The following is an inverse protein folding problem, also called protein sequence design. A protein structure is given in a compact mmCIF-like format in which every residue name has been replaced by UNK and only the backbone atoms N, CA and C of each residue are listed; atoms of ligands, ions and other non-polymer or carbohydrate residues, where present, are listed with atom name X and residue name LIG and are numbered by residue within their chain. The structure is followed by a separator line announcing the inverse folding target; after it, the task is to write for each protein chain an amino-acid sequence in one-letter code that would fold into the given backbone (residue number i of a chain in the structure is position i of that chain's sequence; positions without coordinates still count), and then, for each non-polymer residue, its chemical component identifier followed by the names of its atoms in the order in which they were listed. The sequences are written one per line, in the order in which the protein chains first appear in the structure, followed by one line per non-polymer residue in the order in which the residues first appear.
data_IF_105768535916
#
_entry.id   IF_105768535916
#
_cell.length_a   1.000
_cell.length_b   1.000
_cell.length_c   1.000
_cell.angle_alpha   90.00
_cell.angle_beta   90.00
_cell.angle_gamma   90.00
#
_symmetry.space_group_name_H-M   'P 1'
#
loop_
_entity.id
_entity.type
_entity.pdbx_description
1 polymer ?
#
# COMPACT_ATOMS: atom_id res chain seq x y z
N UNK A 1 -27.09 3.17 15.78
CA UNK A 1 -26.26 3.34 14.99
C UNK A 1 -24.72 2.45 15.47
N UNK A 2 -24.70 1.29 14.93
CA UNK A 2 -23.15 0.53 14.99
C UNK A 2 -22.32 0.80 13.84
N UNK A 3 -21.18 1.56 14.74
CA UNK A 3 -19.76 2.10 14.26
C UNK A 3 -19.32 1.31 12.56
N UNK A 4 -19.55 2.03 11.85
CA UNK A 4 -18.94 1.71 10.43
C UNK A 4 -17.25 1.37 10.74
N UNK A 5 -17.12 -0.38 10.87
CA UNK A 5 -16.04 -0.74 11.20
C UNK A 5 -15.48 -1.47 10.37
N UNK A 6 -14.19 -1.19 10.00
CA UNK A 6 -13.54 -2.37 9.19
C UNK A 6 -13.61 -3.81 9.82
N UNK A 7 -14.09 -4.91 8.89
CA UNK A 7 -13.97 -6.00 9.03
C UNK A 7 -12.56 -6.74 8.56
N UNK A 8 -12.19 -7.91 9.24
CA UNK A 8 -11.17 -8.62 8.82
C UNK A 8 -11.79 -10.35 9.54
N UNK A 9 -11.75 -10.60 7.89
CA UNK A 9 -12.05 -12.36 7.99
C UNK A 9 -11.00 -12.87 7.75
N UNK A 10 -10.50 -13.80 8.68
CA UNK A 10 -9.08 -14.71 8.61
C UNK A 10 -9.90 -15.94 8.05
N UNK A 11 -9.09 -16.93 7.31
CA UNK A 11 -9.79 -17.47 6.45
C UNK A 11 -8.81 -18.72 7.30
N UNK A 12 -9.70 -20.05 7.46
CA UNK A 12 -9.18 -21.45 7.81
C UNK A 12 -9.29 -22.15 9.51
N UNK A 13 -8.75 -23.16 10.04
CA UNK A 13 -9.44 -23.76 11.01
C UNK A 13 -9.01 -22.69 12.21
N UNK A 14 -7.64 -21.87 12.62
CA UNK A 14 -7.57 -20.68 13.19
C UNK A 14 -8.39 -19.16 13.09
N UNK A 15 -9.25 -19.53 11.87
CA UNK A 15 -9.92 -18.20 11.32
C UNK A 15 -11.41 -18.00 11.97
N UNK A 16 -12.18 -16.84 11.67
CA UNK A 16 -13.54 -16.17 11.54
C UNK A 16 -14.71 -16.16 10.72
N UNK A 17 -13.83 -17.04 9.53
CA UNK A 17 -14.28 -16.99 8.18
C UNK A 17 -15.87 -17.48 8.12
N UNK A 18 -16.54 -18.83 8.75
CA UNK A 18 -17.53 -19.58 9.18
C UNK A 18 -18.48 -18.95 9.03
N UNK A 19 -18.79 -17.81 9.56
CA UNK A 19 -20.01 -17.00 9.36
C UNK A 19 -20.86 -16.16 8.14
N UNK A 20 -19.35 -16.21 7.17
CA UNK A 20 -19.36 -15.42 6.07
C UNK A 20 -19.54 -16.21 4.81
N UNK A 21 -18.92 -17.60 5.02
CA UNK A 21 -19.02 -18.34 3.84
C UNK A 21 -20.22 -18.86 3.12
N UNK A 22 -20.48 -18.91 2.15
CA UNK A 22 -21.85 -19.58 1.18
C UNK A 22 -20.85 -20.95 0.57
N UNK A 23 -21.42 -21.53 -0.86
CA UNK A 23 -20.78 -22.33 -1.21
C UNK A 23 -19.24 -22.12 -1.58
N UNK A 24 -19.11 -23.60 -2.76
CA UNK A 24 -17.11 -23.19 -3.04
C UNK A 24 -16.01 -23.13 -2.35
N UNK A 25 -16.55 -23.65 -1.09
CA UNK A 25 -15.09 -23.68 -0.32
C UNK A 25 -14.73 -24.77 0.30
N UNK A 26 -13.43 -25.30 0.45
CA UNK A 26 -13.27 -27.08 1.48
C UNK A 26 -13.41 -26.52 2.50
N UNK A 27 -12.78 -27.54 3.21
CA UNK A 27 -12.66 -27.54 4.36
C UNK A 27 -11.53 -26.72 5.14
N UNK A 28 -11.44 -27.13 6.65
CA UNK A 28 -10.52 -26.38 7.32
C UNK A 28 -9.18 -26.59 7.21
N UNK A 29 -8.20 -25.43 6.63
CA UNK A 29 -6.67 -26.26 6.22
C UNK A 29 -6.55 -25.01 7.55
N UNK A 30 -4.85 -25.28 8.24
CA UNK A 30 -3.71 -24.43 8.93
C UNK A 30 -3.87 -23.00 8.47
N UNK A 31 -4.87 -21.90 8.64
CA UNK A 31 -4.22 -20.19 8.38
C UNK A 31 -5.03 -19.91 6.88
N UNK A 32 -5.39 -21.06 6.19
CA UNK A 32 -6.34 -20.71 4.88
C UNK A 32 -7.30 -21.41 4.48
N UNK A 33 -8.11 -21.17 3.61
CA UNK A 33 -9.32 -22.19 3.08
C UNK A 33 -8.93 -22.47 1.63
N UNK A 34 -9.22 -23.13 0.62
CA UNK A 34 -8.95 -23.36 -0.76
C UNK A 34 -10.41 -22.53 -1.04
N UNK A 35 -10.57 -22.15 -1.86
CA UNK A 35 -11.54 -21.63 -2.98
C UNK A 35 -11.62 -23.16 -3.98
N UNK A 36 -12.74 -23.56 -4.19
CA UNK A 36 -13.44 -25.09 -4.57
C UNK A 36 -14.10 -24.70 -5.80
N UNK A 37 -13.91 -25.73 -6.57
CA UNK A 37 -14.74 -25.35 -8.26
C UNK A 37 -15.10 -24.21 -9.32
N UNK A 38 -15.67 -24.16 -9.38
CA UNK A 38 -15.65 -22.39 -10.66
C UNK A 38 -16.08 -21.58 -9.52
N UNK A 39 -16.43 -21.77 -8.75
CA UNK A 39 -17.40 -20.31 -8.27
C UNK A 39 -16.97 -20.38 -6.23
N UNK A 40 -17.20 -19.88 -5.40
CA UNK A 40 -17.20 -19.51 -4.00
C UNK A 40 -17.93 -18.16 -4.08
N UNK A 41 -18.42 -18.40 -2.38
CA UNK A 41 -19.20 -17.06 -2.17
C UNK A 41 -19.25 -16.76 -0.49
N UNK A 42 -19.52 -15.33 -0.40
CA UNK A 42 -19.22 -14.47 0.86
C UNK A 42 -20.78 -14.07 1.08
N UNK A 43 -20.95 -14.48 2.49
CA UNK A 43 -22.08 -12.97 2.83
C UNK A 43 -21.60 -12.31 3.61
N UNK A 44 -21.54 -10.98 3.44
CA UNK A 44 -20.73 -9.72 4.27
C UNK A 44 -22.08 -8.99 4.84
N UNK A 45 -21.95 -8.31 5.82
CA UNK A 45 -22.73 -7.21 6.47
C UNK A 45 -22.39 -6.38 5.66
N UNK A 46 -24.06 -5.23 5.23
CA UNK A 46 -24.05 -4.35 4.63
C UNK A 46 -23.07 -3.37 5.34
N UNK A 47 -22.29 -2.03 4.60
CA UNK A 47 -21.86 -0.79 5.53
C UNK A 47 -22.50 -0.18 5.93
N UNK A 48 -24.11 -0.13 5.90
CA UNK A 48 -25.01 1.20 5.72
C UNK A 48 -25.27 1.68 4.47
N UNK A 49 -26.71 2.46 4.32
CA UNK A 49 -26.30 2.87 2.63
C UNK A 49 -25.52 4.01 1.97
N UNK A 50 -24.88 3.85 0.90
CA UNK A 50 -24.23 5.15 0.33
C UNK A 50 -22.68 5.00 0.91
N UNK A 51 -22.35 3.69 1.47
CA UNK A 51 -20.97 3.17 1.99
C UNK A 51 -20.40 2.74 1.15
N UNK A 52 -19.11 2.51 0.31
CA UNK A 52 -18.90 1.73 -0.60
C UNK A 52 -17.44 1.08 0.74
N UNK A 53 -17.27 -0.43 0.19
CA UNK A 53 -15.96 -0.85 0.45
C UNK A 53 -14.63 -0.77 -0.04
N UNK A 54 -13.80 -0.49 -0.06
CA UNK A 54 -12.31 -0.69 0.12
C UNK A 54 -12.30 -2.61 0.94
N UNK A 55 -11.90 -3.36 -0.34
CA UNK A 55 -11.70 -5.14 -0.60
C UNK A 55 -10.25 -4.68 -0.47
N UNK A 56 -9.68 -5.78 0.09
CA UNK A 56 -7.70 -6.19 0.59
C UNK A 56 -8.51 -8.15 0.47
N UNK A 57 -7.93 -8.68 -0.43
CA UNK A 57 -8.24 -9.94 -0.63
C UNK A 57 -6.41 -10.60 -0.51
N UNK A 58 -6.09 -11.44 0.92
CA UNK A 58 -4.74 -12.26 0.15
C UNK A 58 -4.98 -13.37 -0.39
N UNK A 59 -5.05 -14.09 -1.79
CA UNK A 59 -4.98 -15.47 -1.94
C UNK A 59 -3.57 -15.80 -2.40
N UNK A 60 -3.62 -17.33 -2.74
CA UNK A 60 -2.63 -17.56 -3.16
C UNK A 60 -3.27 -18.25 -4.64
N UNK A 61 -2.70 -18.85 -5.78
CA UNK A 61 -3.33 -19.41 -7.02
C UNK A 61 -2.54 -20.76 -6.91
N UNK A 62 -3.65 -22.01 -7.26
CA UNK A 62 -2.76 -23.52 -6.98
C UNK A 62 -2.71 -23.20 -9.02
N UNK A 63 -1.12 -23.23 -9.18
CA UNK A 63 -0.58 -23.14 -10.31
C UNK A 63 0.56 -24.11 -10.66
N UNK A 64 0.38 -24.96 -11.71
CA UNK A 64 1.30 -25.97 -12.63
C UNK A 64 2.08 -25.58 -13.92
N UNK A 65 2.57 -24.40 -13.62
CA UNK A 65 3.58 -24.40 -15.06
C UNK A 65 4.22 -25.57 -15.99
N UNK A 66 4.29 -25.87 -17.01
CA UNK A 66 2.90 -24.48 -17.57
C UNK A 66 1.92 -25.32 -18.43
N UNK A 67 1.30 -25.77 -17.58
CA UNK A 67 0.06 -26.39 -18.02
C UNK A 67 -1.22 -25.45 -17.49
N UNK A 68 -0.92 -25.05 -15.97
CA UNK A 68 -1.48 -24.37 -15.50
C UNK A 68 -0.42 -22.59 -14.96
N UNK A 69 -0.38 -21.98 -16.08
CA UNK A 69 0.89 -20.68 -15.24
C UNK A 69 -0.02 -19.68 -14.14
N UNK A 70 -1.01 -19.13 -14.78
CA UNK A 70 -1.93 -18.50 -13.77
C UNK A 70 -3.66 -19.22 -13.63
N UNK A 71 -4.35 -18.73 -13.06
CA UNK A 71 -5.69 -18.56 -12.79
C UNK A 71 -6.59 -17.11 -12.63
N UNK A 72 -7.56 -17.16 -13.12
CA UNK A 72 -8.08 -15.98 -13.33
C UNK A 72 -9.20 -16.09 -11.88
N UNK A 73 -9.21 -14.74 -11.58
CA UNK A 73 -10.17 -14.45 -10.76
C UNK A 73 -11.27 -13.13 -11.11
N UNK A 74 -12.71 -13.42 -11.16
CA UNK A 74 -13.81 -12.86 -11.15
C UNK A 74 -14.39 -12.60 -9.54
N UNK A 75 -14.44 -10.84 -9.06
CA UNK A 75 -14.82 -10.51 -8.20
C UNK A 75 -16.41 -10.11 -8.41
N UNK A 76 -17.55 -10.21 -8.04
CA UNK A 76 -18.50 -9.35 -8.15
C UNK A 76 -19.70 -9.32 -6.85
N UNK A 77 -19.83 -8.23 -6.78
CA UNK A 77 -21.01 -7.69 -5.70
C UNK A 77 -22.47 -7.81 -6.03
N UNK A 78 -23.08 -8.39 -5.71
CA UNK A 78 -24.61 -8.67 -5.97
C UNK A 78 -24.84 -8.96 -7.37
N UNK A 79 -24.14 -9.43 -8.28
CA UNK A 79 -23.73 -9.97 -9.65
C UNK A 79 -23.20 -8.78 -10.73
N UNK A 80 -22.81 -7.72 -9.86
CA UNK A 80 -21.68 -6.53 -10.73
C UNK A 80 -20.22 -7.01 -10.42
N UNK A 81 -19.68 -7.06 -11.71
CA UNK A 81 -18.29 -6.90 -11.49
C UNK A 81 -17.70 -5.83 -10.83
N UNK A 82 -16.73 -5.93 -10.22
CA UNK A 82 -15.75 -5.12 -9.23
C UNK A 82 -14.32 -5.40 -9.77
N UNK A 83 -13.89 -6.14 -9.94
CA UNK A 83 -12.95 -7.12 -10.36
C UNK A 83 -12.72 -8.11 -10.93
N UNK A 84 -11.72 -7.80 -12.11
CA UNK A 84 -11.15 -8.79 -13.10
C UNK A 84 -9.31 -9.03 -12.64
N UNK A 85 -9.12 -10.35 -11.93
CA UNK A 85 -7.46 -10.36 -12.25
C UNK A 85 -7.16 -11.91 -12.48
N UNK A 86 -5.99 -12.02 -13.17
CA UNK A 86 -4.89 -13.47 -13.27
C UNK A 86 -4.19 -13.43 -12.32
N UNK A 87 -3.93 -14.47 -11.86
CA UNK A 87 -2.69 -14.90 -10.91
C UNK A 87 -2.48 -15.67 -11.00
N UNK A 88 -0.15 -15.17 -11.08
CA UNK A 88 0.32 -16.96 -10.94
C UNK A 88 1.27 -17.33 -9.53
N UNK A 89 1.08 -16.15 -8.54
CA UNK A 89 1.79 -15.95 -7.32
C UNK A 89 0.76 -15.77 -6.27
N UNK A 90 0.97 -15.39 -4.82
CA UNK A 90 0.73 -14.92 -3.84
C UNK A 90 0.36 -13.69 -3.76
N UNK A 91 -0.55 -13.67 -3.51
CA UNK A 91 -0.99 -11.72 -3.38
C UNK A 91 -1.97 -11.65 -2.88
N UNK A 92 -1.72 -10.17 -2.41
CA UNK A 92 -2.82 -8.83 -2.20
C UNK A 92 -3.52 -8.10 -3.00
N UNK A 93 -5.42 -8.18 -3.20
CA UNK A 93 -5.27 -7.43 -4.48
C UNK A 93 -6.46 -6.76 -3.67
N UNK A 94 -6.25 -5.29 -4.15
CA UNK A 94 -7.10 -4.00 -3.31
C UNK A 94 -8.34 -3.86 -4.91
N UNK A 95 -9.65 -3.72 -4.81
CA UNK A 95 -10.38 -3.27 -5.34
C UNK A 95 -11.30 -2.13 -4.41
N UNK A 96 -11.98 -1.46 -4.89
CA UNK A 96 -13.04 -0.65 -4.79
C UNK A 96 -14.80 -1.67 -4.92
N UNK A 97 -15.51 -1.74 -4.05
CA UNK A 97 -17.06 -2.19 -4.10
C UNK A 97 -17.77 -0.98 -3.79
N UNK A 98 -18.19 -0.29 -4.97
CA UNK A 98 -18.80 0.94 -5.23
C UNK A 98 -20.16 1.06 -4.35
N UNK A 99 -20.87 2.33 -3.68
CA UNK A 99 -22.14 2.07 -3.14
C UNK A 99 -23.09 1.53 -3.54
N UNK A 100 -23.13 1.61 -5.34
CA UNK A 100 -24.22 1.49 -6.12
C UNK A 100 -24.00 -0.72 -6.80
N UNK A 101 -22.97 -0.84 -6.53
CA UNK A 101 -22.87 -2.41 -6.29
C UNK A 101 -23.36 -3.01 -5.26
N UNK A 102 -23.39 -2.09 -3.30
CA UNK A 102 -23.79 -2.83 -2.57
C UNK A 102 -25.07 -2.59 -2.08
N UNK A 103 -25.82 -1.52 -3.16
CA UNK A 103 -27.11 -1.08 -2.83
C UNK A 103 -28.08 -2.60 -2.60
N UNK A 104 -29.13 -2.09 -1.98
CA UNK A 104 -30.14 -3.09 -1.57
C UNK A 104 -30.11 -3.50 -0.48
N UNK A 105 -31.40 -4.27 0.46
CA UNK A 105 -31.42 -4.26 1.76
C UNK A 105 -31.02 -5.80 1.77
N UNK A 106 -30.42 -6.15 3.00
CA UNK A 106 -29.66 -7.26 4.02
C UNK A 106 -28.40 -7.66 3.53
N UNK A 107 -27.76 -8.63 3.64
CA UNK A 107 -26.50 -8.92 3.65
C UNK A 107 -25.97 -8.95 2.13
N UNK A 108 -25.12 -8.34 1.73
CA UNK A 108 -24.41 -8.50 0.56
C UNK A 108 -23.84 -9.49 0.32
N UNK A 109 -24.09 -9.87 -0.87
CA UNK A 109 -23.48 -11.49 -1.46
C UNK A 109 -22.14 -11.33 -2.58
N UNK A 110 -21.63 -11.23 -2.16
CA UNK A 110 -19.70 -11.70 -3.04
C UNK A 110 -19.87 -12.92 -3.45
N UNK A 111 -19.25 -12.94 -4.84
CA UNK A 111 -19.76 -13.89 -5.73
C UNK A 111 -18.04 -14.12 -6.68
N UNK A 112 -17.13 -14.68 -6.08
CA UNK A 112 -15.84 -15.17 -6.57
C UNK A 112 -15.83 -16.82 -7.70
N UNK A 113 -15.57 -15.88 -9.10
CA UNK A 113 -15.70 -16.94 -10.64
C UNK A 113 -14.05 -16.95 -10.46
N UNK A 114 -13.86 -18.30 -10.80
CA UNK A 114 -12.31 -19.07 -10.76
C UNK A 114 -12.71 -20.04 -11.62
N UNK A 115 -12.54 -19.76 -12.93
CA UNK A 115 -12.93 -20.70 -14.15
C UNK A 115 -11.79 -21.91 -14.30
N UNK A 116 -10.56 -21.64 -13.72
CA UNK A 116 -9.58 -22.55 -13.92
C UNK A 116 -9.02 -23.32 -13.15
N UNK A 117 -10.01 -23.59 -11.55
CA UNK A 117 -9.49 -24.38 -11.08
C UNK A 117 -9.56 -25.70 -11.24
N UNK A 118 -8.62 -26.66 -10.99
CA UNK A 118 -7.99 -27.83 -11.32
C UNK A 118 -7.83 -28.26 -10.06
N UNK A 119 -7.79 -29.98 -10.57
CA UNK A 119 -7.60 -31.30 -9.20
C UNK A 119 -6.19 -31.22 -9.10
N UNK A 120 -5.28 -31.19 -8.23
CA UNK A 120 -3.81 -31.90 -8.43
C UNK A 120 -3.59 -33.45 -8.59
N UNK A 121 -4.52 -34.46 -8.93
CA UNK A 121 -4.68 -35.40 -9.25
C UNK A 121 -4.75 -35.18 -10.79
N UNK A 122 -5.25 -34.41 -11.65
CA UNK A 122 -5.26 -34.20 -13.04
C UNK A 122 -3.58 -33.87 -13.69
N UNK A 123 -2.51 -33.91 -12.78
CA UNK A 123 -1.42 -33.36 -12.91
C UNK A 123 -0.73 -34.63 -12.92
N UNK A 124 -0.88 -35.87 -11.84
CA UNK A 124 -0.03 -37.06 -11.75
C UNK A 124 0.07 -37.41 -10.65
N UNK A 125 -0.38 -35.94 -9.71
CA UNK A 125 -0.10 -35.94 -7.78
C UNK A 125 -1.05 -37.04 -8.11
N UNK A 126 -0.73 -37.77 -6.39
CA UNK A 126 -1.38 -38.45 -5.66
C UNK A 126 -2.24 -38.08 -4.64
N UNK A 127 -3.72 -37.99 -4.62
CA UNK A 127 -4.07 -38.07 -3.46
C UNK A 127 -4.91 -36.89 -3.13
N UNK A 128 -5.09 -35.75 -4.18
CA UNK A 128 -5.99 -34.83 -4.01
C UNK A 128 -6.60 -34.31 -5.41
N UNK A 129 -8.34 -34.40 -5.25
CA UNK A 129 -9.36 -34.74 -6.52
C UNK A 129 -10.03 -33.57 -6.46
N UNK A 130 -9.89 -32.40 -5.41
CA UNK A 130 -10.05 -31.59 -4.84
C UNK A 130 -10.12 -30.47 -6.46
N UNK A 131 -10.85 -29.81 -7.25
CA UNK A 131 -10.67 -28.37 -7.98
C UNK A 131 -10.13 -27.60 -7.15
N UNK A 132 -8.70 -27.28 -7.00
CA UNK A 132 -8.69 -26.07 -6.38
C UNK A 132 -7.72 -25.12 -7.05
N UNK A 133 -8.97 -23.73 -6.89
CA UNK A 133 -8.62 -22.88 -7.24
C UNK A 133 -7.51 -22.01 -6.52
N UNK A 134 -7.91 -21.01 -5.63
CA UNK A 134 -7.30 -20.27 -4.75
C UNK A 134 -7.11 -20.29 -3.16
N UNK A 135 -6.30 -20.37 -2.62
CA UNK A 135 -5.93 -20.62 -1.03
C UNK A 135 -6.32 -19.72 -0.39
N UNK A 136 -7.58 -18.47 -0.04
CA UNK A 136 -7.61 -17.89 0.66
C UNK A 136 -7.34 -17.40 2.00
N UNK A 137 -6.32 -16.93 2.30
CA UNK A 137 -5.96 -16.97 3.99
C UNK A 137 -6.64 -15.24 4.61
N UNK A 138 -6.96 -14.28 3.26
CA UNK A 138 -7.53 -13.16 4.67
C UNK A 138 -7.90 -12.11 3.39
N UNK A 139 -9.15 -11.28 4.31
CA UNK A 139 -10.06 -10.40 3.26
C UNK A 139 -10.18 -9.64 4.68
N UNK A 140 -9.94 -8.31 3.96
CA UNK A 140 -10.33 -6.56 4.57
C UNK A 140 -11.28 -6.46 4.26
N UNK A 141 -12.04 -5.57 4.80
CA UNK A 141 -13.16 -4.80 4.50
C UNK A 141 -12.68 -2.95 5.07
N UNK A 142 -12.55 -2.14 4.32
CA UNK A 142 -13.16 -0.83 4.64
C UNK A 142 -14.26 -0.65 4.39
N UNK A 143 -15.17 0.37 5.67
CA UNK A 143 -16.34 1.34 4.77
C UNK A 143 -15.65 2.26 4.22
N UNK A 144 -16.09 3.06 3.30
CA UNK A 144 -15.34 4.76 2.88
C UNK A 144 -16.82 5.15 2.49
N UNK A 145 -16.72 6.52 3.02
CA UNK A 145 -17.98 7.38 2.66
C UNK A 145 -17.80 7.75 1.15
N UNK A 146 -19.08 7.57 0.28
CA UNK A 146 -19.06 7.96 -1.17
C UNK A 146 -18.75 9.13 -1.61
N UNK A 147 -18.47 10.15 -0.64
CA UNK A 147 -18.56 11.53 -1.69
C UNK A 147 -16.42 11.90 -1.77
N UNK A 148 -15.81 11.79 -3.10
CA UNK A 148 -14.38 12.68 -3.18
C UNK A 148 -14.60 13.63 -3.57
N UNK A 149 -13.78 14.54 -2.79
CA UNK A 149 -13.46 15.69 -3.06
C UNK A 149 -13.47 16.51 -4.28
N UNK A 150 -12.76 14.81 -5.37
CA UNK A 150 -12.47 15.44 -6.81
C UNK A 150 -11.46 15.89 -7.44
N UNK A 151 -10.94 16.28 -8.15
CA UNK A 151 -9.53 16.62 -8.97
C UNK A 151 -9.14 17.61 -8.63
N UNK A 152 -7.95 18.16 -8.88
CA UNK A 152 -7.32 19.60 -8.73
C UNK A 152 -5.94 19.04 -9.98
N UNK A 153 -6.50 19.87 -11.00
CA UNK A 153 -5.88 19.50 -12.42
C UNK A 153 -4.37 20.45 -11.88
N UNK A 154 -3.37 19.85 -12.59
CA UNK A 154 -1.85 21.04 -12.61
C UNK A 154 -1.83 21.44 -13.80
N UNK A 155 -0.18 22.05 -13.43
CA UNK A 155 0.24 23.20 -14.33
C UNK A 155 1.08 22.74 -14.60
N UNK A 156 2.22 21.62 -14.40
CA UNK A 156 3.38 21.26 -14.54
C UNK A 156 4.65 21.47 -13.62
N UNK A 157 4.22 22.26 -12.69
CA UNK A 157 5.07 22.68 -11.52
C UNK A 157 4.71 23.59 -10.59
N UNK A 158 4.87 24.10 -9.11
CA UNK A 158 4.52 24.96 -8.45
C UNK A 158 6.23 25.46 -8.17
N UNK A 159 6.87 26.32 -7.60
CA UNK A 159 7.83 26.84 -7.34
C UNK A 159 7.71 27.33 -5.63
N UNK A 160 8.61 26.67 -4.72
CA UNK A 160 8.23 26.81 -3.02
C UNK A 160 8.12 27.91 -2.79
N UNK A 161 8.28 29.15 -3.10
CA UNK A 161 7.82 30.95 -2.85
C UNK A 161 6.18 30.72 -2.84
N UNK A 162 5.57 29.60 -4.03
CA UNK A 162 4.19 29.96 -4.27
C UNK A 162 3.16 28.64 -3.46
N UNK A 163 3.98 28.24 -2.81
CA UNK A 163 2.94 26.74 -1.95
C UNK A 163 2.09 27.67 -1.11
N UNK A 164 2.69 28.72 -0.39
CA UNK A 164 1.85 29.58 0.92
C UNK A 164 0.85 30.03 0.37
N UNK A 165 0.41 30.42 -1.01
CA UNK A 165 -0.74 31.40 -1.93
C UNK A 165 -1.42 29.96 -1.76
N UNK A 166 -0.91 29.06 -2.60
CA UNK A 166 -1.85 27.75 -3.00
C UNK A 166 -2.22 26.98 -1.81
N UNK A 167 -1.45 26.74 -1.26
CA UNK A 167 -1.82 25.83 0.05
C UNK A 167 -2.12 26.19 1.43
N UNK A 168 -2.05 27.39 1.73
CA UNK A 168 -2.15 28.18 2.49
C UNK A 168 -0.94 27.86 4.20
N UNK A 169 0.29 27.19 3.57
CA UNK A 169 1.05 26.86 4.48
C UNK A 169 2.33 27.20 3.80
N UNK A 170 3.82 27.27 4.17
CA UNK A 170 4.81 27.12 3.58
C UNK A 170 5.00 25.95 3.44
N UNK A 171 5.92 25.77 2.22
CA UNK A 171 6.48 24.29 1.39
C UNK A 171 7.38 23.70 2.48
N UNK A 172 8.35 24.33 3.58
CA UNK A 172 8.73 23.28 4.64
C UNK A 172 8.06 23.05 5.57
N UNK A 173 6.66 23.46 6.20
CA UNK A 173 5.56 23.12 6.72
C UNK A 173 4.84 21.85 6.12
N UNK A 174 4.48 22.14 4.75
CA UNK A 174 3.51 21.19 3.60
C UNK A 174 4.57 20.24 3.63
N UNK A 175 5.85 19.97 3.52
CA UNK A 175 6.59 18.73 3.40
C UNK A 175 6.48 17.84 4.69
N UNK A 176 6.45 18.49 5.59
CA UNK A 176 6.26 17.75 7.16
C UNK A 176 5.10 16.66 7.03
N UNK A 177 4.22 17.62 6.39
CA UNK A 177 2.80 16.86 6.54
C UNK A 177 2.75 15.19 5.99
N UNK A 178 3.74 15.52 5.29
CA UNK A 178 4.01 13.94 4.37
C UNK A 178 4.96 13.03 4.77
N UNK A 179 4.84 11.73 4.62
CA UNK A 179 5.61 10.48 4.87
C UNK A 179 5.81 9.45 4.35
N UNK A 180 6.61 9.32 3.80
CA UNK A 180 6.80 8.20 3.01
C UNK A 180 6.84 6.38 3.07
N UNK A 181 6.34 5.81 2.40
CA UNK A 181 6.26 4.54 2.94
C UNK A 181 7.18 3.47 1.45
N UNK A 182 8.64 4.26 1.60
CA UNK A 182 9.71 3.70 1.03
C UNK A 182 9.73 3.65 -0.57
N UNK A 183 10.89 3.49 -1.08
CA UNK A 183 11.34 3.15 -2.24
C UNK A 183 13.02 3.07 -2.49
N UNK A 184 12.98 4.89 -3.33
CA UNK A 184 14.08 5.26 -3.04
C UNK A 184 14.30 6.02 -2.30
N UNK A 185 15.37 7.06 -2.62
CA UNK A 185 15.78 7.98 -1.57
C UNK A 185 14.88 9.93 -2.16
N UNK A 186 13.92 9.75 -3.20
CA UNK A 186 13.37 10.95 -3.87
C UNK A 186 12.90 11.63 -3.41
N UNK A 187 11.49 10.93 -2.74
CA UNK A 187 10.65 11.95 -1.91
C UNK A 187 11.49 12.13 -0.98
N UNK A 188 12.37 11.33 -0.02
CA UNK A 188 12.97 12.36 1.29
C UNK A 188 14.05 13.14 0.56
N UNK A 189 14.73 13.27 -0.91
CA UNK A 189 15.27 14.75 -0.58
C UNK A 189 14.72 15.67 -1.45
N UNK A 190 13.40 16.01 -1.58
CA UNK A 190 12.30 16.60 -1.97
C UNK A 190 11.77 17.60 -0.36
N UNK A 191 11.69 16.75 0.49
CA UNK A 191 12.02 17.07 1.93
C UNK A 191 12.79 18.11 2.30
N UNK A 192 14.16 17.32 1.53
CA UNK A 192 15.54 18.13 2.06
C UNK A 192 15.91 19.39 1.67
N UNK A 193 15.16 19.34 0.08
CA UNK A 193 15.04 20.72 -0.82
C UNK A 193 14.04 21.74 0.29
N UNK A 194 12.72 20.91 0.65
CA UNK A 194 12.45 21.89 1.65
C UNK A 194 12.53 22.53 2.89
N UNK A 195 13.99 22.33 2.61
CA UNK A 195 14.76 22.62 4.31
C UNK A 195 14.69 21.76 5.34
N UNK A 196 13.63 20.48 5.56
CA UNK A 196 13.03 19.56 6.38
C UNK A 196 14.03 18.28 6.63
N UNK A 197 14.13 18.08 7.72
CA UNK A 197 14.73 16.70 7.90
C UNK A 197 13.95 15.64 8.62
N UNK A 198 12.88 15.49 7.87
CA UNK A 198 12.16 14.46 8.69
C UNK A 198 12.56 13.25 9.61
N UNK A 199 12.46 13.20 10.57
CA UNK A 199 12.92 11.28 11.23
C UNK A 199 11.76 10.46 10.67
N UNK A 200 11.94 9.53 10.03
CA UNK A 200 10.86 8.43 9.20
C UNK A 200 11.75 7.11 8.98
N UNK A 201 11.00 5.92 9.38
CA UNK A 201 11.75 4.94 9.36
C UNK A 201 12.01 4.58 7.76
N UNK A 202 11.19 4.87 6.94
CA UNK A 202 11.06 4.67 5.48
C UNK A 202 11.27 5.72 4.49
N UNK A 203 12.28 6.81 5.17
CA UNK A 203 12.54 7.88 4.04
C UNK A 203 14.32 7.23 4.12
N UNK A 204 14.71 7.35 2.94
CA UNK A 204 15.58 6.73 2.25
C UNK A 204 16.01 5.21 2.18
N UNK A 205 15.02 4.62 2.34
CA UNK A 205 14.88 3.13 2.85
C UNK A 205 14.00 2.62 1.42
N UNK A 206 14.62 1.55 1.28
CA UNK A 206 13.79 0.71 0.09
C UNK A 206 12.81 -0.35 1.07
N UNK A 207 11.96 -0.50 0.76
CA UNK A 207 11.02 -1.77 0.30
C UNK A 207 9.98 -2.37 -0.85
N UNK A 208 10.31 -3.71 -0.41
CA UNK A 208 9.14 -4.48 -1.40
C UNK A 208 7.22 -4.36 -0.82
N UNK A 209 6.57 -4.01 -2.07
CA UNK A 209 5.17 -3.47 -1.42
C UNK A 209 4.75 -4.90 -0.37
N UNK A 210 4.78 -6.08 -0.84
CA UNK A 210 4.55 -6.88 -0.03
C UNK A 210 5.26 -7.09 1.63
N UNK A 211 6.36 -6.84 1.84
CA UNK A 211 7.56 -6.76 2.62
C UNK A 211 6.23 -5.45 3.36
N UNK A 212 6.71 -4.48 2.78
CA UNK A 212 5.48 -3.14 3.56
C UNK A 212 4.01 -3.58 3.97
N UNK A 213 3.50 -4.44 3.49
CA UNK A 213 2.45 -4.72 3.84
C UNK A 213 2.29 -6.01 4.79
N UNK A 214 3.31 -6.83 4.84
CA UNK A 214 3.61 -7.63 6.14
C UNK A 214 3.96 -6.64 7.25
N UNK A 215 5.27 -5.60 6.94
CA UNK A 215 5.47 -4.80 8.09
C UNK A 215 4.42 -3.85 9.00
N UNK A 216 3.15 -3.55 8.39
CA UNK A 216 2.35 -3.18 8.71
C UNK A 216 1.15 -3.98 9.31
N UNK A 217 1.34 -5.18 9.14
CA UNK A 217 1.01 -6.25 9.41
C UNK A 217 1.07 -6.54 11.34
N UNK A 218 2.24 -6.87 10.85
CA UNK A 218 2.78 -7.71 12.15
C UNK A 218 3.58 -6.02 13.00
N UNK A 219 3.18 -4.87 12.73
CA UNK A 219 3.49 -3.79 13.61
C UNK A 219 4.99 -3.49 13.49
N UNK A 220 6.07 -4.30 12.08
CA UNK A 220 6.96 -4.33 12.11
C UNK A 220 7.88 -4.57 13.53
N UNK A 221 7.54 -5.74 14.22
CA UNK A 221 8.01 -6.39 15.08
C UNK A 221 9.43 -7.09 15.48
N UNK A 222 9.55 -7.42 14.23
CA UNK A 222 11.32 -7.92 14.30
C UNK A 222 11.92 -7.20 13.94
N UNK A 223 11.94 -5.96 13.79
CA UNK A 223 13.10 -4.80 13.22
C UNK A 223 13.77 -4.30 13.91
N UNK A 224 15.20 -4.28 13.59
CA UNK A 224 16.37 -4.03 14.38
C UNK A 224 16.82 -5.05 15.18
N UNK A 225 16.46 -6.31 14.89
CA UNK A 225 17.59 -7.76 15.34
C UNK A 225 18.48 -7.13 14.67
N UNK A 226 19.73 -7.20 16.15
CA UNK A 226 20.96 -7.25 15.43
C UNK A 226 21.51 -8.29 14.48
N UNK A 227 21.18 -9.35 14.72
CA UNK A 227 21.44 -10.68 14.12
C UNK A 227 20.98 -10.40 12.56
N UNK A 228 20.35 -10.03 12.13
CA UNK A 228 19.69 -9.49 10.89
C UNK A 228 20.24 -8.07 10.09
N UNK A 229 20.51 -7.77 10.96
CA UNK A 229 21.58 -6.23 10.25
C UNK A 229 22.40 -6.36 10.31
N UNK A 230 22.96 -5.78 8.59
CA UNK A 230 24.09 -5.86 8.01
C UNK A 230 24.48 -4.49 7.65
N UNK A 231 25.83 -4.06 8.31
CA UNK A 231 26.52 -2.61 7.44
C UNK A 231 27.99 -2.72 6.64
N UNK A 232 27.68 -2.17 5.31
CA UNK A 232 28.09 -2.23 3.95
C UNK A 232 28.28 -1.07 3.41
N UNK A 233 29.61 -0.65 3.23
CA UNK A 233 30.02 0.51 2.12
C UNK A 233 29.34 -0.14 1.04
N UNK A 234 28.55 1.41 0.21
CA UNK A 234 28.10 1.42 -1.38
C UNK A 234 29.32 1.62 -2.22
N UNK A 235 29.01 0.38 -3.24
CA UNK A 235 30.00 0.63 -4.12
C UNK A 235 30.14 1.44 -4.87
N UNK A 236 29.17 2.72 -4.74
CA UNK A 236 29.47 3.57 -5.67
C UNK A 236 30.76 4.94 -5.64
N UNK A 237 31.09 4.47 -4.63
CA UNK A 237 32.27 5.10 -3.65
C UNK A 237 33.36 5.18 -5.15
N UNK A 238 34.22 6.57 -5.30
CA UNK A 238 35.91 6.80 -5.89
C UNK A 238 36.69 7.32 -4.96
N UNK A 239 37.91 7.31 -5.65
CA UNK A 239 38.92 7.55 -4.96
C UNK A 239 38.80 9.48 -4.75
N UNK A 240 37.69 10.31 -5.36
CA UNK A 240 37.20 11.63 -4.83
C UNK A 240 36.19 11.70 -4.44
N UNK A 241 35.28 10.63 -4.33
CA UNK A 241 34.26 10.34 -3.75
C UNK A 241 34.09 9.45 -2.59
N UNK A 242 33.96 9.35 -0.93
CA UNK A 242 34.43 8.50 0.03
C UNK A 242 32.90 7.57 0.05
N UNK A 243 33.15 6.21 0.17
CA UNK A 243 32.23 5.48 0.38
C UNK A 243 31.17 5.69 1.53
N UNK A 244 29.52 5.85 1.30
CA UNK A 244 28.50 5.64 2.45
C UNK A 244 29.03 4.54 2.98
N UNK A 245 28.77 4.26 4.15
CA UNK A 245 27.84 3.24 4.75
C UNK A 245 26.66 2.94 4.65
N UNK A 246 25.83 1.65 4.15
CA UNK A 246 24.43 1.14 3.51
C UNK A 246 23.90 0.13 4.86
N UNK A 247 22.81 0.34 5.08
CA UNK A 247 22.46 -1.21 6.24
C UNK A 247 21.02 -1.40 5.27
N UNK A 248 21.31 -2.97 5.98
CA UNK A 248 20.20 -4.24 5.20
C UNK A 248 19.67 -4.52 6.88
N UNK A 249 18.13 -4.60 6.70
CA UNK A 249 17.78 -5.55 7.96
C UNK A 249 16.60 -6.43 7.13
N UNK A 250 17.45 -7.73 7.10
CA UNK A 250 16.94 -8.92 6.70
C UNK A 250 15.44 -9.26 6.90
N UNK A 251 15.09 -8.89 8.04
CA UNK A 251 13.93 -8.97 8.84
C UNK A 251 12.60 -8.77 7.33
N UNK A 252 12.98 -7.46 7.31
CA UNK A 252 12.04 -6.99 5.88
C UNK A 252 12.65 -6.38 4.57
N UNK A 253 13.67 -7.38 4.01
CA UNK A 253 14.79 -6.85 3.24
C UNK A 253 15.09 -5.23 2.94
N UNK A 254 15.26 -4.37 4.17
CA UNK A 254 15.37 -2.75 4.27
C UNK A 254 16.48 -2.65 3.38
N UNK A 255 16.73 -1.32 2.64
CA UNK A 255 17.75 -1.14 2.69
C UNK A 255 17.94 0.32 2.36
N UNK A 256 18.80 0.96 3.45
CA UNK A 256 18.76 2.55 3.78
C UNK A 256 20.08 3.17 3.54
N UNK A 257 20.47 4.04 3.51
CA UNK A 257 21.14 4.99 3.42
C UNK A 257 21.39 5.74 4.74
N UNK A 258 22.70 5.70 5.38
CA UNK A 258 23.25 6.25 6.67
C UNK A 258 23.39 7.47 6.54
N UNK A 259 23.87 8.33 5.38
CA UNK A 259 24.62 9.30 5.04
C UNK A 259 26.17 9.41 6.16
N UNK A 260 26.44 8.18 6.53
CA UNK A 260 27.96 8.25 7.13
C UNK A 260 28.86 7.74 6.38
N UNK A 261 30.01 8.39 6.14
CA UNK A 261 31.13 8.48 5.42
C UNK A 261 32.23 7.43 6.60
N UNK A 262 32.86 6.53 5.08
CA UNK A 262 34.17 5.41 5.25
C UNK A 262 35.38 6.59 6.54
N UNK A 263 35.53 7.16 6.02
CA UNK A 263 36.36 8.21 7.21
C UNK A 263 35.52 8.65 8.53
N UNK A 264 34.22 8.78 8.36
CA UNK A 264 33.78 9.71 9.75
C UNK A 264 33.49 8.75 10.94
N UNK A 265 33.43 7.60 10.80
CA UNK A 265 32.91 6.18 11.20
C UNK A 265 33.26 5.10 11.21
N UNK A 266 33.47 4.36 11.35
CA UNK A 266 33.87 2.71 11.31
C UNK A 266 32.34 1.81 11.52
N UNK A 267 31.96 0.59 10.70
CA UNK A 267 30.77 -0.24 10.78
C UNK A 267 30.65 -0.79 12.39
N UNK A 268 31.38 -1.24 12.79
CA UNK A 268 31.22 -1.76 13.53
C UNK A 268 30.82 -0.50 15.13
N UNK A 269 31.01 0.71 14.89
CA UNK A 269 30.38 1.43 15.52
C UNK A 269 28.94 2.19 15.01
N UNK A 270 28.71 2.06 13.94
CA UNK A 270 27.56 2.72 13.11
C UNK A 270 26.36 1.38 13.46
N UNK A 271 27.24 -0.05 13.39
CA UNK A 271 26.16 -1.40 13.46
C UNK A 271 25.27 -0.87 14.91
N UNK A 272 26.30 -1.15 15.96
CA UNK A 272 25.86 -1.12 17.16
C UNK A 272 24.65 0.24 17.25
N UNK A 273 24.80 1.26 16.50
CA UNK A 273 23.57 2.58 16.89
C UNK A 273 22.48 1.43 16.19
N UNK A 274 22.20 1.04 15.13
CA UNK A 274 21.11 0.25 14.24
C UNK A 274 19.73 0.07 15.15
N UNK A 275 20.19 -0.88 15.65
CA UNK A 275 18.80 -2.11 16.67
C UNK A 275 17.88 -0.67 17.32
N UNK A 276 18.54 0.29 18.08
CA UNK A 276 17.66 0.55 18.81
C UNK A 276 17.22 2.00 18.00
N UNK A 277 17.89 2.04 17.06
CA UNK A 277 17.57 3.71 15.75
C UNK A 277 16.38 2.70 15.17
N UNK A 278 16.29 1.64 14.33
CA UNK A 278 15.32 1.48 13.86
C UNK A 278 14.41 0.77 14.47
N UNK A 279 14.68 0.14 15.90
CA UNK A 279 13.01 -0.02 17.02
C UNK A 279 12.33 1.77 17.09
N UNK A 280 13.30 2.23 17.43
CA UNK A 280 12.55 3.88 17.47
C UNK A 280 12.17 4.40 16.69
N UNK A 281 12.43 4.39 15.02
CA UNK A 281 11.82 4.64 13.81
C UNK A 281 10.57 3.95 13.47
N UNK A 282 10.61 2.26 13.60
CA UNK A 282 9.31 1.96 14.02
C UNK A 282 8.24 2.46 14.70
N UNK A 283 8.71 2.42 15.58
CA UNK A 283 7.90 2.98 16.77
C UNK A 283 6.71 4.16 16.69
N UNK A 284 7.96 5.15 15.85
CA UNK A 284 7.24 6.53 15.34
C UNK A 284 6.65 6.51 14.31
N UNK A 285 6.90 5.65 13.05
CA UNK A 285 5.93 5.32 11.92
C UNK A 285 4.49 4.62 12.50
N UNK A 286 4.45 3.58 13.39
CA UNK A 286 2.87 3.32 13.88
C UNK A 286 2.41 4.35 14.62
N UNK A 287 3.29 5.06 15.68
CA UNK A 287 2.13 6.29 16.29
C UNK A 287 1.84 7.30 15.44
N UNK A 288 2.57 7.55 14.18
CA UNK A 288 2.10 8.73 12.78
C UNK A 288 1.13 8.10 12.39
N UNK A 289 0.86 6.51 12.15
CA UNK A 289 -0.56 5.88 11.75
C UNK A 289 -1.47 5.96 12.58
N UNK A 290 -1.35 5.84 13.83
CA UNK A 290 -2.01 5.67 14.57
C UNK A 290 -2.73 6.88 14.77
N UNK A 291 -2.02 8.13 14.83
CA UNK A 291 -2.67 9.93 14.82
C UNK A 291 -3.41 10.12 13.76
N UNK A 292 -2.88 9.78 12.82
CA UNK A 292 -3.73 9.65 11.13
C UNK A 292 -3.56 11.07 10.73
N UNK A 293 -2.85 11.94 11.37
CA UNK A 293 -2.80 13.22 10.85
C UNK A 293 -1.84 13.45 9.78
N UNK A 294 -1.19 12.62 8.93
CA UNK A 294 -0.02 12.38 7.87
C UNK A 294 -1.06 12.08 6.81
N UNK A 295 -0.30 12.73 5.45
CA UNK A 295 -0.77 11.95 4.02
C UNK A 295 0.52 11.02 4.17
N UNK A 296 0.29 10.06 4.07
CA UNK A 296 1.53 8.45 3.31
C UNK A 296 1.53 8.89 1.92
N UNK A 297 2.90 8.55 1.44
CA UNK A 297 3.68 8.70 -0.01
C UNK A 297 3.70 7.27 -0.06
N UNK A 298 3.20 7.26 -1.51
CA UNK A 298 3.73 5.44 -2.31
C UNK A 298 4.34 5.94 -3.16
N UNK A 299 5.95 5.92 -3.33
CA UNK A 299 6.22 6.62 -4.83
C UNK A 299 6.86 5.19 -4.95
N UNK A 300 6.51 4.30 -6.46
CA UNK A 300 7.48 3.51 -6.90
C UNK A 300 7.91 3.81 -8.06
N UNK A 301 9.18 2.72 -8.64
CA UNK A 301 9.71 2.96 -10.32
C UNK A 301 9.53 1.42 -10.54
N UNK A 302 8.44 0.62 -11.59
CA UNK A 302 7.37 1.72 -12.15
C UNK A 302 6.77 1.93 -11.21
N UNK A 303 5.44 2.57 -11.34
CA UNK A 303 4.38 3.27 -10.57
C UNK A 303 3.73 2.13 -10.04
N UNK A 304 3.07 2.26 -8.78
CA UNK A 304 2.00 0.99 -8.60
C UNK A 304 0.90 1.03 -9.25
N UNK A 305 0.24 0.08 -8.99
CA UNK A 305 -1.05 0.17 -10.13
C UNK A 305 -2.24 0.33 -8.88
N UNK A 306 -3.08 0.49 -9.50
CA UNK A 306 -4.66 0.75 -8.83
C UNK A 306 -4.61 -0.25 -7.85
N UNK A 307 -5.08 -1.67 -7.79
CA UNK A 307 -5.24 -2.40 -6.73
C UNK A 307 -3.70 -2.43 -5.81
N UNK A 308 -2.73 -2.09 -6.13
CA UNK A 308 -1.10 -1.98 -4.89
C UNK A 308 -1.80 -0.76 -3.95
N UNK A 309 -1.69 0.18 -4.54
CA UNK A 309 -1.76 1.35 -3.54
C UNK A 309 -3.72 0.85 -2.62
N UNK A 310 -4.55 0.56 -3.32
CA UNK A 310 -5.55 0.03 -2.59
C UNK A 310 -5.22 -1.01 -1.28
N UNK A 311 -4.54 -2.13 -1.62
CA UNK A 311 -3.83 -2.95 -0.53
C UNK A 311 -3.05 -2.22 0.56
N UNK A 312 -2.20 -0.99 0.35
CA UNK A 312 -1.35 -0.37 0.92
C UNK A 312 -2.51 0.58 2.18
N UNK A 313 -3.25 1.42 0.87
CA UNK A 313 -4.81 2.04 2.07
C UNK A 313 -5.15 1.32 2.62
N UNK A 314 -5.87 0.24 2.55
CA UNK A 314 -6.14 -0.74 3.12
C UNK A 314 -5.22 -1.16 4.41
N UNK A 315 -4.01 -1.34 4.82
CA UNK A 315 -3.37 -1.59 5.47
C UNK A 315 -3.19 -0.74 6.45
N UNK A 316 -2.93 0.84 6.06
CA UNK A 316 -2.94 2.08 7.18
C UNK A 316 -4.20 2.06 7.37
N UNK A 317 -5.19 1.97 7.07
CA UNK A 317 -7.02 2.44 7.52
C UNK A 317 -7.13 1.47 8.68
N UNK A 318 -6.80 0.03 8.51
CA UNK A 318 -6.69 -0.65 9.52
C UNK A 318 -6.23 -0.49 10.84
N UNK A 319 -5.61 0.79 10.69
CA UNK A 319 -4.56 0.83 12.16
C UNK A 319 -5.52 2.36 12.73
N UNK A 320 -5.71 3.23 11.75
CA UNK A 320 -6.17 4.63 11.99
C UNK A 320 -6.78 4.78 10.34
N UNK A 321 -7.88 6.14 10.83
CA UNK A 321 -7.84 6.92 9.69
C UNK A 321 -6.69 7.75 8.93
N UNK A 322 -6.51 7.17 7.99
CA UNK A 322 -5.05 7.50 7.22
C UNK A 322 -5.25 7.93 5.90
N UNK A 323 -4.67 8.72 5.24
CA UNK A 323 -4.60 9.27 3.71
C UNK A 323 -3.24 8.49 3.13
N UNK A 324 -3.67 8.14 2.20
CA UNK A 324 -2.58 7.49 1.52
C UNK A 324 -2.64 8.49 -0.19
N UNK A 325 -1.44 9.09 -0.98
CA UNK A 325 -1.29 9.93 -1.76
C UNK A 325 0.06 8.74 -2.33
N UNK A 326 -0.60 7.80 -3.72
CA UNK A 326 0.33 7.50 -4.13
C UNK A 326 0.58 8.09 -5.75
N UNK A 327 2.15 7.99 -6.33
CA UNK A 327 2.21 8.58 -7.32
C UNK A 327 2.07 7.79 -8.84
N UNK A 328 1.83 8.61 -10.01
CA UNK A 328 1.90 7.50 -11.43
C UNK A 328 2.08 8.48 -12.30
N UNK A 329 2.74 8.08 -13.38
CA UNK A 329 2.98 8.94 -14.59
C UNK A 329 1.83 9.37 -15.84
N UNK A 330 1.92 10.14 -16.39
CA UNK A 330 0.67 11.10 -16.73
C UNK A 330 -0.08 10.07 -18.08
N UNK A 331 -1.10 9.53 -17.71
CA UNK A 331 -2.52 9.17 -18.86
C UNK A 331 -2.83 9.76 -19.24
N UNK A 332 -2.94 9.40 -20.38
CA UNK A 332 -3.75 10.39 -21.75
C UNK A 332 -2.84 11.97 -21.47
N UNK A 333 -3.83 12.46 -21.62
CA UNK A 333 -3.40 14.30 -21.66
C UNK A 333 -3.67 15.01 -20.11
N UNK A 334 -3.27 14.20 -19.07
CA UNK A 334 -3.98 14.54 -18.04
C UNK A 334 -2.38 15.36 -17.70
N UNK A 335 -2.67 16.44 -17.36
CA UNK A 335 -1.11 17.54 -17.02
C UNK A 335 -0.18 16.77 -16.18
N UNK A 336 1.09 16.89 -15.96
CA UNK A 336 1.69 16.81 -14.58
C UNK A 336 0.97 17.98 -13.38
N UNK A 337 1.45 17.27 -12.33
CA UNK A 337 0.94 18.64 -10.82
C UNK A 337 -0.44 17.93 -10.66
N UNK A 338 -0.92 17.00 -11.94
CA UNK A 338 -2.56 16.87 -11.34
C UNK A 338 -2.70 15.96 -10.09
N UNK A 339 -4.03 16.18 -9.16
CA UNK A 339 -3.89 15.39 -8.12
C UNK A 339 -5.80 15.11 -8.16
N UNK A 340 -6.10 13.40 -8.61
CA UNK A 340 -7.44 13.41 -8.03
C UNK A 340 -7.49 12.10 -6.63
N UNK A 341 -8.55 12.85 -6.15
CA UNK A 341 -9.07 11.84 -5.28
C UNK A 341 -10.15 10.74 -6.00
N UNK A 342 -9.50 9.48 -5.34
CA UNK A 342 -9.81 8.14 -6.00
C UNK A 342 -11.03 7.65 -5.13
N UNK A 343 -10.85 7.84 -4.30
CA UNK A 343 -11.78 7.26 -2.95
C UNK A 343 -11.49 8.52 -1.88
N UNK A 344 -12.69 8.82 -1.17
CA UNK A 344 -11.65 9.35 0.68
C UNK A 344 -10.69 9.21 1.11
N UNK A 345 -9.79 9.73 0.99
CA UNK A 345 -8.12 9.78 1.71
C UNK A 345 -7.25 8.58 0.78
N UNK A 346 -7.55 8.35 -0.54
CA UNK A 346 -7.17 8.13 -1.63
C UNK A 346 -6.65 8.97 -2.58
N UNK A 347 -5.50 9.40 -3.12
CA UNK A 347 -4.96 10.50 -4.11
C UNK A 347 -4.23 9.71 -4.81
N UNK A 348 -4.46 10.14 -5.98
CA UNK A 348 -3.37 9.99 -7.35
C UNK A 348 -2.54 11.18 -7.47
N UNK A 349 -1.46 11.15 -7.74
CA UNK A 349 -0.51 12.20 -7.87
C UNK A 349 -0.06 12.28 -8.93
N UNK A 350 -0.08 12.98 -10.13
CA UNK A 350 0.46 12.80 -11.75
C UNK A 350 1.80 13.84 -11.72
N UNK A 351 2.83 12.82 -11.66
CA UNK A 351 4.12 13.43 -11.69
C UNK A 351 4.82 13.33 -13.04
N UNK A 352 5.72 14.47 -13.88
CA UNK A 352 6.23 14.31 -15.28
C UNK A 352 6.90 12.97 -15.55
N UNK A 353 7.73 13.16 -14.33
CA UNK A 353 9.06 11.59 -14.62
C UNK A 353 9.42 11.76 -13.24
N UNK A 354 9.59 10.53 -12.98
CA UNK A 354 10.26 10.26 -11.60
C UNK A 354 11.98 10.01 -11.68
N UNK A 355 12.79 10.34 -10.81
CA UNK A 355 14.12 10.23 -10.67
C UNK A 355 14.47 8.84 -11.24
N UNK A 356 15.82 9.13 -11.51
CA UNK A 356 16.28 7.15 -12.39
C UNK A 356 16.62 6.65 -10.60
N UNK A 357 16.75 5.32 -10.64
CA UNK A 357 17.15 4.51 -9.43
C UNK A 357 18.72 5.42 -9.36
N UNK A 358 19.39 4.91 -10.27
CA UNK A 358 20.76 5.71 -9.90
C UNK A 358 21.10 7.07 -9.30
N UNK A 359 20.06 7.96 -9.48
CA UNK A 359 20.24 9.20 -9.26
C UNK A 359 19.38 9.99 -8.91
N UNK A 360 18.82 9.90 -7.46
CA UNK A 360 17.59 10.28 -6.54
C UNK A 360 17.76 12.07 -7.27
N UNK A 361 18.69 12.56 -7.19
CA UNK A 361 18.89 14.07 -7.14
C UNK A 361 18.46 14.76 -8.07
N UNK A 362 18.24 13.95 -9.63
CA UNK A 362 17.24 14.32 -10.40
C UNK A 362 16.13 13.72 -10.69
N UNK A 363 15.20 14.81 -9.15
CA UNK A 363 14.05 14.42 -9.17
C UNK A 363 13.04 15.52 -9.85
N UNK A 364 11.76 15.76 -10.11
CA UNK A 364 11.09 16.87 -10.43
C UNK A 364 10.20 17.44 -9.73
N UNK A 365 11.17 18.47 -8.97
CA UNK A 365 11.16 19.01 -7.58
C UNK A 365 9.66 20.13 -7.32
N UNK A 366 9.93 21.13 -8.52
CA UNK A 366 8.11 21.46 -8.38
C UNK A 366 7.06 20.65 -8.66
N UNK A 367 7.08 19.82 -9.78
CA UNK A 367 5.98 19.25 -9.95
C UNK A 367 5.33 18.70 -8.30
N UNK A 368 6.30 17.98 -8.02
CA UNK A 368 6.18 17.71 -6.30
C UNK A 368 5.69 18.40 -5.74
N UNK A 369 6.41 19.70 -5.93
CA UNK A 369 5.42 20.81 -4.93
C UNK A 369 3.77 20.79 -5.44
N UNK A 370 3.49 21.04 -6.73
CA UNK A 370 2.45 21.44 -7.16
C UNK A 370 1.75 19.71 -6.39
N UNK A 371 2.06 19.00 -6.70
CA UNK A 371 1.42 17.71 -6.38
C UNK A 371 1.12 17.70 -5.29
N UNK A 372 2.06 17.88 -4.14
CA UNK A 372 2.08 18.01 -2.30
C UNK A 372 1.04 18.97 -1.78
N UNK A 373 0.62 20.24 -2.88
CA UNK A 373 0.02 21.22 -2.63
C UNK A 373 -1.51 21.08 -2.78
N UNK A 374 -1.64 20.43 -3.88
CA UNK A 374 -3.15 20.16 -4.32
C UNK A 374 -3.72 19.03 -3.67
N UNK A 375 -3.06 17.83 -3.37
CA UNK A 375 -3.37 17.13 -2.58
C UNK A 375 -3.82 17.39 -0.81
N UNK A 376 -3.09 18.10 -0.58
CA UNK A 376 -3.57 18.74 1.14
C UNK A 376 -4.50 19.50 1.11
N UNK A 377 -4.60 20.42 -0.45
CA UNK A 377 -6.51 20.90 -0.37
C UNK A 377 -7.56 20.01 -0.79
N UNK A 378 -6.81 19.07 -1.42
CA UNK A 378 -8.47 17.69 -1.34
C UNK A 378 -8.62 17.61 0.08
N UNK A 379 -7.59 17.13 0.61
CA UNK A 379 -7.45 16.67 2.03
C UNK A 379 -8.04 17.76 3.03
N UNK A 380 -7.70 19.30 3.31
CA UNK A 380 -8.45 19.65 3.95
C UNK A 380 -9.85 20.15 3.72
N UNK A 381 -10.29 20.44 2.52
CA UNK A 381 -11.60 20.93 1.81
C UNK A 381 -12.64 19.06 2.18
N UNK A 382 -12.42 18.19 2.14
CA UNK A 382 -13.02 16.89 2.84
C UNK A 382 -13.22 16.67 4.62
N UNK A 383 -12.07 17.62 4.74
CA UNK A 383 -12.32 17.19 6.81
C UNK A 383 -12.91 18.74 6.75
N UNK A 384 -13.69 19.61 5.98
CA UNK A 384 -14.05 20.94 6.20
C UNK A 384 -15.64 20.40 6.28
N UNK A 385 -15.69 19.84 4.94
CA UNK A 385 -17.79 19.21 5.02
C UNK A 385 -17.91 18.04 5.37
N UNK A 386 -16.82 17.04 6.45
CA UNK A 386 -17.50 16.46 7.69
C UNK A 386 -17.19 16.89 9.01
N UNK A 387 -16.93 18.39 8.85
CA UNK A 387 -17.14 18.58 10.25
C UNK A 387 -18.85 19.78 10.43
N UNK A 388 -19.21 20.07 9.00
CA UNK A 388 -20.43 20.60 9.00
C UNK A 388 -21.79 19.26 8.84
N UNK A 389 -21.20 18.77 8.76
CA UNK A 389 -22.60 17.65 8.90
C UNK A 389 -22.60 16.69 10.22
#
# INVERSE_FOLDING_TARGET
MSARRAQAIRFGGDGNDRHYLGSGWSGDEPGYRWMVGDRSELWLEHPGPGTAYVLDLTVEPFTRPPELPYQRLVLRARGREVLRAALDQVGSFGCTIPAEALAGDGPVRLELEHPDARAPASFGAHGDDRPLAFSARRLHLIPVDGAVAGTVRGHGGLHPSDVAAQAGIPASELATRFESLGDNCEFGLVQRRCGVEVLSLLRFTYIAIPLLLRGLEERFAPIGDPAGLHVTLDNRGSAAEPREYIVRDASYDLTYHTWQLEHETDAATLAAKQPARQRFLARKLLGDLEDGEKIFVLRRNPPPRLPEALAVYAAINRIARNRLLFIDLPRDQQPPGTVEEIIPGLYRGTIDRLAPDENAHDMSFECWMEILANTWRLARSAATDAAGT
#
